data_IF_433078505444
#
_entry.id   IF_433078505444
#
_cell.length_a   1.000
_cell.length_b   1.000
_cell.length_c   1.000
_cell.angle_alpha   90.00
_cell.angle_beta   90.00
_cell.angle_gamma   90.00
#
_symmetry.space_group_name_H-M   'P 1'
#
loop_
_entity.id
_entity.type
_entity.pdbx_description
1 polymer ?
#
# COMPACT_ATOMS: atom_id res chain seq x y z
N UNK A 1 6.92 -35.18 -15.61
CA UNK A 1 6.56 -33.88 -16.20
C UNK A 1 5.98 -33.28 -15.28
N UNK A 2 4.73 -33.21 -15.20
CA UNK A 2 4.08 -32.50 -14.37
C UNK A 2 4.53 -32.04 -12.95
N UNK A 3 4.79 -32.89 -11.93
CA UNK A 3 5.33 -32.96 -10.25
C UNK A 3 7.07 -31.93 -10.65
N UNK A 4 7.58 -32.25 -11.75
CA UNK A 4 8.66 -31.95 -11.78
C UNK A 4 8.98 -30.22 -11.65
N UNK A 5 7.93 -29.54 -12.57
CA UNK A 5 7.51 -28.64 -12.24
C UNK A 5 6.85 -27.71 -11.70
N UNK A 6 6.08 -28.45 -10.63
CA UNK A 6 5.20 -27.82 -9.49
C UNK A 6 6.38 -27.88 -8.53
N UNK A 7 7.31 -28.78 -7.83
CA UNK A 7 8.07 -29.11 -6.98
C UNK A 7 9.24 -27.65 -7.31
N UNK A 8 9.37 -27.44 -8.55
CA UNK A 8 11.08 -26.52 -8.94
C UNK A 8 10.14 -25.29 -8.74
N UNK A 9 9.04 -24.96 -9.08
CA UNK A 9 8.06 -23.56 -8.93
C UNK A 9 8.35 -23.82 -6.77
N UNK A 10 7.78 -24.41 -6.34
CA UNK A 10 7.42 -24.39 -5.32
C UNK A 10 8.59 -24.38 -4.19
N UNK A 11 10.17 -25.11 -4.56
CA UNK A 11 11.15 -25.20 -3.84
C UNK A 11 11.72 -23.84 -4.02
N UNK A 12 11.37 -22.95 -5.41
CA UNK A 12 12.19 -22.16 -5.37
C UNK A 12 11.21 -21.07 -5.16
N UNK A 13 10.11 -20.80 -4.79
CA UNK A 13 9.09 -19.68 -3.45
C UNK A 13 9.73 -20.15 -2.09
N UNK A 14 9.83 -21.76 -1.87
CA UNK A 14 9.48 -21.47 -0.29
C UNK A 14 11.67 -21.09 0.28
N UNK A 15 12.39 -21.43 -1.13
CA UNK A 15 14.09 -21.08 -0.61
C UNK A 15 14.40 -19.46 -0.35
N UNK A 16 13.43 -18.74 -0.94
CA UNK A 16 13.05 -17.13 -0.47
C UNK A 16 11.98 -17.13 0.37
N UNK A 17 11.16 -17.45 0.54
CA UNK A 17 9.71 -17.01 1.75
C UNK A 17 10.70 -17.93 3.10
N UNK A 18 11.17 -18.94 3.11
CA UNK A 18 12.08 -19.31 4.67
C UNK A 18 13.69 -19.41 4.33
N UNK A 19 13.89 -18.39 3.45
CA UNK A 19 15.41 -18.36 3.73
C UNK A 19 15.94 -16.72 3.47
N UNK A 20 15.55 -15.63 3.54
CA UNK A 20 14.85 -14.23 3.53
C UNK A 20 14.38 -13.79 4.64
N UNK A 21 14.76 -12.60 4.89
CA UNK A 21 14.18 -11.59 5.96
C UNK A 21 13.49 -10.58 4.73
N UNK A 22 12.22 -10.66 4.80
CA UNK A 22 11.44 -9.47 3.80
C UNK A 22 11.15 -7.88 4.63
N UNK A 23 11.68 -7.16 3.77
CA UNK A 23 11.64 -6.06 4.40
C UNK A 23 11.14 -5.01 3.29
N UNK A 24 10.49 -5.54 2.19
CA UNK A 24 9.66 -4.82 1.02
C UNK A 24 8.39 -3.91 1.59
N UNK A 25 8.69 -2.70 1.49
CA UNK A 25 7.36 -1.91 1.96
C UNK A 25 5.92 -1.97 1.49
N UNK A 26 5.85 -3.26 0.35
CA UNK A 26 4.81 -3.69 -0.22
C UNK A 26 4.16 -4.80 -0.15
N UNK A 27 4.59 -5.45 1.15
CA UNK A 27 4.37 -6.93 1.67
C UNK A 27 4.03 -7.17 3.11
N UNK A 28 3.27 -7.74 3.83
CA UNK A 28 2.95 -8.28 4.75
C UNK A 28 2.72 -9.77 4.97
N UNK A 29 2.98 -10.55 5.94
CA UNK A 29 2.49 -11.88 6.09
C UNK A 29 1.08 -11.65 6.60
N UNK A 30 0.08 -12.86 5.73
CA UNK A 30 -1.68 -12.52 6.12
C UNK A 30 -1.65 -13.30 6.83
N UNK A 31 -3.28 -13.43 7.88
CA UNK A 31 -3.44 -13.82 8.84
C UNK A 31 -3.65 -15.79 8.01
N UNK A 32 -3.15 -16.58 9.25
CA UNK A 32 -3.32 -18.46 8.69
C UNK A 32 -4.75 -18.50 8.49
N UNK A 33 -6.16 -18.04 8.68
CA UNK A 33 -6.97 -18.28 9.07
C UNK A 33 -7.59 -17.67 7.18
N UNK A 34 -6.73 -16.34 6.80
CA UNK A 34 -6.79 -15.67 5.50
C UNK A 34 -6.32 -16.67 4.54
N UNK A 35 -4.59 -17.23 4.95
CA UNK A 35 -4.36 -17.95 3.95
C UNK A 35 -5.30 -19.01 3.33
N UNK A 36 -5.91 -20.28 4.72
CA UNK A 36 -6.85 -20.88 4.22
C UNK A 36 -8.37 -20.37 3.47
N UNK A 37 -8.37 -19.38 3.90
CA UNK A 37 -9.93 -18.77 2.84
C UNK A 37 -9.53 -18.67 1.21
N UNK A 38 -8.07 -18.06 0.97
CA UNK A 38 -7.31 -18.41 -0.26
C UNK A 38 -7.37 -19.83 -0.66
N UNK A 39 -7.47 -20.53 -0.04
CA UNK A 39 -7.53 -22.05 -0.93
C UNK A 39 -8.76 -22.76 -1.06
N UNK A 40 -9.93 -21.70 -0.30
CA UNK A 40 -11.37 -22.22 -0.65
C UNK A 40 -11.77 -22.01 -2.35
N UNK A 41 -12.05 -23.63 -2.60
CA UNK A 41 -12.57 -23.27 -4.50
C UNK A 41 -14.12 -22.52 -4.46
N UNK A 42 -14.22 -21.25 -4.11
CA UNK A 42 -15.73 -20.68 -3.88
C UNK A 42 -15.72 -20.22 -5.62
N UNK A 43 -14.54 -19.99 -6.36
CA UNK A 43 -14.59 -19.66 -7.35
C UNK A 43 -15.50 -20.63 -8.28
N UNK A 44 -15.98 -21.56 -8.16
CA UNK A 44 -16.12 -22.65 -8.76
C UNK A 44 -17.75 -21.65 -8.89
N UNK A 45 -18.18 -20.95 -8.06
CA UNK A 45 -19.63 -20.58 -8.70
C UNK A 45 -19.95 -19.33 -9.17
N UNK A 46 -20.17 -18.76 -10.32
CA UNK A 46 -20.04 -17.81 -10.97
C UNK A 46 -20.78 -16.81 -9.77
N UNK A 47 -20.47 -15.79 -10.19
CA UNK A 47 -20.55 -14.01 -9.20
C UNK A 47 -21.22 -12.86 -9.19
N UNK A 48 -21.31 -12.52 -10.95
CA UNK A 48 -21.34 -11.42 -11.61
C UNK A 48 -22.33 -10.78 -10.91
N UNK A 49 -22.20 -9.12 -10.64
CA UNK A 49 -23.10 -8.42 -10.27
C UNK A 49 -22.34 -7.65 -8.85
N UNK A 50 -23.67 -6.71 -8.44
CA UNK A 50 -23.07 -6.03 -7.22
C UNK A 50 -24.40 -6.67 -6.23
N UNK A 51 -24.01 -6.03 -4.94
CA UNK A 51 -25.09 -6.83 -3.97
C UNK A 51 -26.85 -6.44 -4.05
N UNK A 52 -27.29 -6.53 -4.26
CA UNK A 52 -28.87 -6.59 -4.35
C UNK A 52 -29.38 -6.91 -5.87
N UNK A 53 -28.19 -6.95 -6.77
CA UNK A 53 -28.43 -7.53 -8.01
C UNK A 53 -27.38 -8.06 -9.20
N UNK A 54 -27.63 -9.21 -8.63
CA UNK A 54 -26.67 -10.27 -8.89
C UNK A 54 -27.54 -11.23 -10.19
N UNK A 55 -26.49 -11.31 -11.47
CA UNK A 55 -27.03 -12.30 -12.24
C UNK A 55 -27.20 -13.54 -12.15
N UNK A 56 -27.13 -14.27 -11.07
CA UNK A 56 -27.18 -15.91 -10.50
C UNK A 56 -27.71 -15.89 -9.49
N UNK A 57 -29.18 -16.85 -9.66
CA UNK A 57 -30.04 -17.25 -7.90
C UNK A 57 -28.78 -18.17 -7.17
N UNK A 58 -29.31 -17.93 -5.54
CA UNK A 58 -28.65 -18.57 -4.56
C UNK A 58 -27.27 -18.41 -4.10
N UNK A 59 -27.00 -17.10 -4.38
CA UNK A 59 -25.30 -16.68 -4.22
C UNK A 59 -25.58 -15.59 -2.97
N UNK A 60 -26.44 -15.98 -1.93
CA UNK A 60 -26.57 -15.08 -0.89
C UNK A 60 -25.68 -15.13 0.00
N UNK A 61 -24.78 -16.07 -0.15
CA UNK A 61 -23.55 -16.29 0.86
C UNK A 61 -22.34 -14.91 0.37
N UNK A 62 -22.37 -14.95 -1.11
CA UNK A 62 -21.53 -13.72 -1.59
C UNK A 62 -21.94 -12.31 -0.99
N UNK A 63 -23.02 -11.55 -1.44
CA UNK A 63 -23.69 -10.79 -0.95
C UNK A 63 -23.64 -11.08 0.90
N UNK A 64 -23.58 -11.73 1.80
CA UNK A 64 -23.35 -12.05 3.32
C UNK A 64 -21.96 -11.90 3.22
N UNK A 65 -20.79 -11.62 2.63
CA UNK A 65 -19.36 -11.91 2.64
C UNK A 65 -19.20 -10.07 2.23
N UNK A 66 -20.25 -9.64 1.63
CA UNK A 66 -19.40 -7.95 1.05
C UNK A 66 -20.01 -7.29 2.00
N UNK A 67 -21.86 -7.57 2.14
CA UNK A 67 -22.64 -6.45 3.45
C UNK A 67 -22.05 -6.59 4.57
N UNK A 68 -21.06 -7.81 5.33
CA UNK A 68 -20.78 -7.78 6.41
C UNK A 68 -19.27 -7.55 6.49
N UNK A 69 -18.30 -7.55 5.12
CA UNK A 69 -17.29 -6.79 5.13
C UNK A 69 -17.23 -4.83 5.02
N UNK A 70 -18.35 -4.93 4.84
CA UNK A 70 -19.10 -3.43 4.79
C UNK A 70 -19.39 -2.77 5.76
N UNK A 71 -19.93 -3.55 6.69
CA UNK A 71 -20.23 -3.23 8.26
C UNK A 71 -18.82 -3.07 8.87
N UNK A 72 -17.80 -4.09 8.59
CA UNK A 72 -16.65 -3.95 9.58
C UNK A 72 -15.63 -2.97 9.51
N UNK A 73 -15.89 -2.52 8.09
CA UNK A 73 -14.75 -1.41 7.47
C UNK A 73 -15.45 -0.49 7.77
N UNK A 74 -16.24 0.02 7.90
CA UNK A 74 -17.15 1.17 8.45
C UNK A 74 -17.28 1.07 9.98
N UNK A 75 -17.24 0.21 10.37
CA UNK A 75 -17.13 0.28 11.99
C UNK A 75 -15.46 0.56 11.90
N UNK A 76 -15.05 -0.03 11.63
CA UNK A 76 -13.23 0.30 11.64
C UNK A 76 -12.67 1.65 11.00
N UNK A 77 -13.42 2.50 10.36
CA UNK A 77 -12.97 3.63 9.67
C UNK A 77 -14.02 4.55 10.62
N UNK A 78 -14.84 4.17 11.34
CA UNK A 78 -15.27 4.66 12.76
C UNK A 78 -16.42 5.99 11.57
N UNK A 79 -17.19 5.42 10.88
CA UNK A 79 -18.27 6.30 9.75
C UNK A 79 -19.03 5.00 9.21
N UNK A 80 -20.65 6.19 9.39
CA UNK A 80 -21.23 5.45 8.38
C UNK A 80 -22.53 6.27 7.43
N UNK A 81 -21.49 7.05 6.57
CA UNK A 81 -21.63 7.96 5.50
C UNK A 81 -20.98 7.56 4.23
N UNK A 82 -20.15 6.63 4.45
CA UNK A 82 -19.14 5.91 3.08
C UNK A 82 -20.55 4.89 2.73
N UNK A 83 -20.33 4.00 1.39
CA UNK A 83 -20.06 2.88 0.89
C UNK A 83 -18.94 2.32 0.81
N UNK A 84 -18.68 1.02 0.85
CA UNK A 84 -17.47 0.18 0.41
C UNK A 84 -17.76 -0.82 -0.39
N UNK A 85 -16.71 -1.14 -1.55
CA UNK A 85 -16.77 -1.95 -2.61
C UNK A 85 -15.57 -2.57 -2.05
N UNK A 86 -15.48 -3.88 -1.90
CA UNK A 86 -14.48 -4.56 -1.85
C UNK A 86 -14.14 -5.70 -3.08
N UNK A 87 -15.22 -5.74 -4.30
CA UNK A 87 -14.92 -6.32 -5.00
C UNK A 87 -13.28 -6.08 -6.29
N UNK A 88 -12.36 -5.22 -5.85
CA UNK A 88 -11.35 -4.80 -7.01
C UNK A 88 -10.21 -5.70 -6.78
N UNK A 89 -9.75 -6.05 -7.77
CA UNK A 89 -8.92 -7.20 -7.51
C UNK A 89 -7.39 -6.67 -7.13
N UNK A 90 -7.41 -5.12 -7.85
CA UNK A 90 -6.13 -4.42 -7.05
C UNK A 90 -6.43 -3.20 -6.94
N UNK A 91 -5.40 -2.67 -5.67
CA UNK A 91 -5.31 -1.25 -5.48
C UNK A 91 -5.40 -0.48 -7.11
N UNK A 92 -4.71 -0.82 -7.54
CA UNK A 92 -4.83 0.16 -9.26
C UNK A 92 -6.06 0.15 -10.32
N UNK A 93 -6.65 -1.44 -9.61
CA UNK A 93 -8.05 -1.12 -10.74
C UNK A 93 -9.40 -0.71 -9.64
N UNK A 94 -9.39 -0.65 -8.37
CA UNK A 94 -10.12 0.34 -7.35
C UNK A 94 -9.55 2.13 -8.21
N UNK A 95 -8.36 2.00 -7.73
CA UNK A 95 -8.56 3.57 -8.67
C UNK A 95 -8.78 3.72 -9.72
N UNK A 96 -9.19 2.66 -10.80
CA UNK A 96 -9.73 2.77 -12.36
C UNK A 96 -10.66 2.79 -12.06
N UNK A 97 -11.86 2.07 -11.55
CA UNK A 97 -13.07 2.15 -10.91
C UNK A 97 -13.21 3.65 -10.46
N UNK A 98 -13.04 4.30 -9.61
CA UNK A 98 -13.12 5.49 -9.27
C UNK A 98 -12.69 6.36 -10.68
N UNK A 99 -11.79 6.23 -11.60
CA UNK A 99 -11.32 7.25 -12.80
C UNK A 99 -13.34 6.72 -13.74
N UNK A 100 -13.29 5.71 -14.11
CA UNK A 100 -14.58 5.10 -14.98
C UNK A 100 -15.50 5.76 -14.19
N UNK A 101 -15.70 6.28 -13.02
CA UNK A 101 -16.99 6.34 -12.15
C UNK A 101 -17.12 7.92 -12.64
N UNK A 102 -15.65 8.93 -12.66
CA UNK A 102 -16.50 10.09 -12.18
C UNK A 102 -15.73 11.09 -13.12
N UNK A 103 -14.60 10.35 -13.73
CA UNK A 103 -13.99 11.31 -15.05
C UNK A 103 -14.66 10.92 -16.37
N UNK A 104 -14.84 12.58 -17.00
CA UNK A 104 -15.31 12.54 -18.42
C UNK A 104 -13.66 12.52 -19.30
N UNK A 105 -14.13 12.26 -20.77
CA UNK A 105 -12.71 12.47 -21.38
C UNK A 105 -12.27 14.40 -21.47
N UNK A 106 -11.02 14.11 -21.43
CA UNK A 106 -10.65 15.41 -21.44
C UNK A 106 -10.64 16.52 -19.63
N UNK A 107 -11.08 15.96 -19.02
CA UNK A 107 -10.92 16.09 -17.68
C UNK A 107 -9.28 16.26 -17.22
N UNK A 108 -9.24 17.04 -16.27
CA UNK A 108 -7.75 16.66 -15.36
C UNK A 108 -8.00 16.66 -14.44
N UNK A 109 -6.71 15.62 -14.12
CA UNK A 109 -6.57 14.66 -12.90
C UNK A 109 -5.10 15.66 -12.16
N UNK A 110 -5.43 16.19 -10.63
CA UNK A 110 -3.53 16.31 -10.47
C UNK A 110 -3.19 15.18 -9.22
N UNK A 111 -2.23 14.70 -9.47
CA UNK A 111 -1.09 13.61 -8.95
C UNK A 111 -0.46 14.17 -8.03
N UNK A 112 0.86 13.60 -7.36
CA UNK A 112 2.10 13.82 -6.89
C UNK A 112 2.96 13.02 -8.44
N UNK A 113 4.04 14.14 -8.53
CA UNK A 113 5.03 12.91 -9.50
C UNK A 113 5.43 12.00 -9.05
N UNK A 114 5.59 10.78 -10.02
CA UNK A 114 6.30 9.51 -9.71
C UNK A 114 7.70 10.00 -8.75
N UNK A 115 8.57 10.41 -9.48
CA UNK A 115 10.06 11.42 -8.66
C UNK A 115 9.77 11.69 -7.47
N UNK A 116 8.48 12.43 -6.80
CA UNK A 116 8.38 12.37 -5.81
C UNK A 116 7.73 11.41 -4.99
N UNK A 117 7.39 10.57 -5.04
CA UNK A 117 6.93 9.14 -4.61
C UNK A 117 5.14 8.97 -4.97
N UNK A 118 4.66 9.54 -5.57
CA UNK A 118 3.48 9.17 -6.13
C UNK A 118 3.59 7.91 -7.14
N UNK A 119 2.46 7.32 -6.93
CA UNK A 119 2.01 5.97 -7.79
C UNK A 119 2.16 6.06 -8.86
N UNK A 120 2.58 4.41 -9.98
CA UNK A 120 2.71 4.48 -11.38
C UNK A 120 1.11 4.88 -11.66
N UNK A 121 -0.21 3.97 -10.79
CA UNK A 121 -1.34 4.01 -11.35
C UNK A 121 -2.25 5.64 -11.14
N UNK A 122 -1.28 6.60 -10.86
CA UNK A 122 -1.81 7.67 -10.62
C UNK A 122 -1.60 8.83 -11.97
N UNK A 123 -0.82 8.31 -12.90
CA UNK A 123 -0.55 8.70 -13.61
C UNK A 123 -0.93 8.05 -15.09
N UNK A 124 -1.64 6.71 -15.15
CA UNK A 124 -2.11 6.32 -16.59
C UNK A 124 -3.48 5.85 -16.08
N UNK A 125 -3.99 7.14 -16.39
CA UNK A 125 -5.38 6.62 -16.75
C UNK A 125 -6.13 5.80 -17.55
N UNK A 126 -7.63 5.06 -17.06
CA UNK A 126 -7.24 3.44 -18.14
C UNK A 126 -8.23 4.57 -19.24
N UNK A 127 -7.76 3.94 -20.28
CA UNK A 127 -8.59 4.39 -21.38
C UNK A 127 -9.08 5.70 -22.16
N UNK A 128 -9.16 6.54 -20.97
CA UNK A 128 -9.88 8.33 -21.77
C UNK A 128 -8.52 8.61 -21.26
N UNK A 129 -8.73 9.96 -22.28
CA UNK A 129 -7.75 11.16 -22.65
C UNK A 129 -7.82 11.80 -22.08
N UNK A 130 -7.27 11.90 -20.44
CA UNK A 130 -7.46 12.51 -19.23
C UNK A 130 -5.92 13.53 -19.39
N UNK A 131 -5.88 14.93 -19.09
CA UNK A 131 -4.57 15.70 -18.69
C UNK A 131 -4.13 15.20 -17.16
N UNK A 132 -3.50 14.37 -17.21
CA UNK A 132 -2.64 14.11 -15.65
C UNK A 132 -1.87 15.70 -15.27
N UNK A 133 -1.77 16.36 -14.87
CA UNK A 133 -1.16 17.58 -14.10
C UNK A 133 -0.29 16.83 -12.67
N UNK A 134 1.19 16.90 -12.17
CA UNK A 134 2.01 16.70 -11.38
C UNK A 134 2.34 17.82 -10.34
N UNK A 135 1.87 17.37 -9.10
CA UNK A 135 2.32 18.50 -7.49
C UNK A 135 3.92 17.49 -7.93
N UNK A 136 4.32 18.48 -6.85
CA UNK A 136 5.69 18.42 -6.30
C UNK A 136 5.92 18.49 -5.03
N UNK A 137 6.69 17.75 -4.15
CA UNK A 137 7.19 18.33 -2.82
C UNK A 137 8.52 19.77 -2.64
N UNK A 138 8.12 20.51 -1.64
CA UNK A 138 9.24 21.37 -1.78
C UNK A 138 10.13 20.80 -1.33
N UNK A 139 11.18 21.85 -1.41
CA UNK A 139 12.81 21.30 -0.88
C UNK A 139 12.93 20.81 0.63
N UNK A 140 12.09 21.18 1.93
CA UNK A 140 11.78 20.28 2.94
C UNK A 140 11.17 19.06 2.36
N UNK A 141 10.79 18.47 1.72
CA UNK A 141 9.86 17.49 1.29
C UNK A 141 8.47 17.24 1.44
N UNK A 142 7.76 18.45 1.61
CA UNK A 142 6.29 18.74 2.02
C UNK A 142 5.86 18.71 1.36
N UNK A 143 4.16 18.42 1.04
CA UNK A 143 3.35 19.31 -0.06
C UNK A 143 3.47 20.16 0.13
N UNK A 144 3.58 21.06 -1.08
CA UNK A 144 3.26 22.61 -0.87
C UNK A 144 1.94 23.18 -1.40
N UNK A 145 1.06 23.85 -0.04
CA UNK A 145 0.03 23.89 -0.30
C UNK A 145 -0.56 24.93 -1.12
N UNK A 146 0.78 25.99 -1.23
CA UNK A 146 0.56 27.25 -2.42
C UNK A 146 0.38 26.58 -3.85
N UNK A 147 1.68 26.13 -4.08
CA UNK A 147 2.00 25.39 -5.47
C UNK A 147 0.89 24.86 -5.68
N UNK A 148 -0.15 23.51 -4.56
CA UNK A 148 -0.81 22.78 -5.36
C UNK A 148 -2.25 24.03 -5.42
N UNK A 149 -2.65 24.55 -4.27
CA UNK A 149 -3.56 25.74 -4.92
C UNK A 149 -3.95 26.55 -5.77
N UNK A 150 -2.44 26.80 -6.45
CA UNK A 150 -2.04 27.72 -7.96
C UNK A 150 -2.52 26.83 -8.91
N UNK A 151 -1.99 25.16 -8.80
CA UNK A 151 -2.27 24.27 -9.70
C UNK A 151 -3.83 23.45 -9.64
N UNK A 152 -4.23 23.61 -8.87
CA UNK A 152 -5.97 23.54 -8.73
C UNK A 152 -6.61 24.61 -9.60
N UNK A 153 -6.31 25.97 -9.06
CA UNK A 153 -7.03 27.53 -10.02
C UNK A 153 -6.72 27.29 -11.44
N UNK A 154 -5.53 27.11 -11.19
CA UNK A 154 -4.85 27.19 -12.90
C UNK A 154 -5.55 25.98 -13.67
N UNK A 155 -5.64 24.75 -13.37
CA UNK A 155 -5.93 23.80 -14.63
C UNK A 155 -7.34 22.64 -14.16
N UNK A 156 -8.36 23.20 -13.00
CA UNK A 156 -9.32 23.30 -12.63
C UNK A 156 -9.65 21.51 -12.62
N UNK A 157 -8.82 20.76 -11.91
CA UNK A 157 -8.69 20.04 -12.52
C UNK A 157 -10.35 18.98 -11.58
N UNK A 158 -10.64 17.59 -12.15
CA UNK A 158 -12.08 17.29 -11.69
C UNK A 158 -11.74 16.57 -10.45
N UNK A 159 -10.30 15.81 -10.07
CA UNK A 159 -9.89 15.02 -9.29
C UNK A 159 -8.33 15.27 -8.96
N UNK A 160 -8.25 15.50 -7.72
CA UNK A 160 -7.27 15.08 -6.78
C UNK A 160 -6.95 13.85 -6.17
N UNK A 161 -5.94 13.40 -6.58
CA UNK A 161 -5.48 12.16 -5.62
C UNK A 161 -3.93 12.34 -5.08
N UNK A 162 -4.54 12.11 -3.80
CA UNK A 162 -3.43 12.33 -2.65
C UNK A 162 -2.98 10.52 -2.30
N UNK A 163 -1.46 10.46 -2.83
CA UNK A 163 -1.29 9.01 -2.52
C UNK A 163 -0.01 8.83 -2.83
N UNK A 164 0.65 7.92 -2.00
CA UNK A 164 2.41 8.20 -2.25
C UNK A 164 2.89 6.92 -1.90
N UNK A 165 3.80 6.47 -2.37
CA UNK A 165 4.00 4.59 -2.56
C UNK A 165 5.35 4.76 -1.71
N UNK A 166 6.28 5.89 -1.62
CA UNK A 166 7.38 6.53 -0.96
C UNK A 166 7.42 7.79 0.00
N UNK A 167 6.27 7.76 0.20
CA UNK A 167 6.90 8.86 1.67
C UNK A 167 6.38 8.61 2.94
N UNK A 168 7.19 9.19 3.81
CA UNK A 168 7.33 9.00 5.23
C UNK A 168 6.50 9.37 6.05
N UNK A 169 6.10 10.92 5.83
CA UNK A 169 5.80 12.09 6.77
C UNK A 169 3.84 11.09 6.72
N UNK A 170 3.23 12.16 7.86
CA UNK A 170 1.99 12.21 7.78
C UNK A 170 1.55 12.82 6.50
N UNK A 171 0.01 12.82 6.58
CA UNK A 171 -0.15 13.94 5.42
C UNK A 171 -1.45 14.31 6.36
N UNK A 172 -1.89 15.81 6.11
CA UNK A 172 -2.90 16.11 6.81
C UNK A 172 -4.09 16.69 5.41
N UNK A 173 -4.93 15.41 5.36
CA UNK A 173 -6.27 14.87 4.63
C UNK A 173 -7.56 15.98 4.53
N UNK A 174 -7.47 16.81 5.38
CA UNK A 174 -8.72 17.59 6.02
C UNK A 174 -7.82 19.07 5.22
N UNK A 175 -6.61 19.56 5.38
CA UNK A 175 -6.16 20.74 4.75
C UNK A 175 -6.26 21.05 3.50
N UNK A 176 -5.93 19.79 2.95
CA UNK A 176 -5.36 19.44 1.74
C UNK A 176 -6.92 19.16 0.60
N UNK A 177 -8.07 18.84 1.23
CA UNK A 177 -9.14 18.44 0.79
C UNK A 177 -10.24 19.55 0.81
N UNK A 178 -9.80 20.15 1.96
CA UNK A 178 -10.63 21.63 1.82
C UNK A 178 -10.04 22.43 1.02
N UNK A 179 -8.73 22.57 0.22
CA UNK A 179 -8.33 23.53 -0.49
C UNK A 179 -8.91 22.82 -1.69
N UNK A 180 -9.52 21.64 -2.10
CA UNK A 180 -9.75 21.56 -3.36
C UNK A 180 -10.85 21.23 -3.60
N UNK A 181 -11.88 21.11 -2.56
CA UNK A 181 -13.60 21.13 -2.82
C UNK A 181 -14.03 22.64 -2.47
N UNK A 182 -12.87 23.53 -2.34
CA UNK A 182 -13.39 25.27 -2.44
C UNK A 182 -13.19 25.63 -3.60
N UNK A 183 -12.99 24.54 -4.87
CA UNK A 183 -12.74 24.64 -6.40
C UNK A 183 -13.21 23.71 -6.77
N UNK A 184 -14.61 23.07 -6.53
CA UNK A 184 -15.42 21.66 -6.90
C UNK A 184 -14.37 20.70 -7.41
N UNK A 185 -13.54 20.08 -6.79
CA UNK A 185 -12.32 19.00 -7.51
C UNK A 185 -12.84 18.02 -6.30
N UNK A 186 -12.97 16.56 -6.84
CA UNK A 186 -12.92 16.11 -5.77
C UNK A 186 -11.91 15.37 -5.43
N UNK A 187 -11.47 15.03 -4.26
CA UNK A 187 -10.67 14.39 -3.16
C UNK A 187 -10.91 12.79 -3.73
N UNK A 188 -9.57 11.72 -3.82
CA UNK A 188 -9.32 10.25 -3.40
C UNK A 188 -7.97 10.33 -3.10
N UNK A 189 -8.16 9.70 -1.93
CA UNK A 189 -7.12 9.42 -1.20
C UNK A 189 -6.49 7.93 -1.42
N UNK A 190 -5.39 7.63 -1.84
CA UNK A 190 -4.92 6.39 -1.75
C UNK A 190 -4.35 5.86 -0.89
N UNK A 191 -4.65 5.14 0.39
CA UNK A 191 -4.16 4.88 1.62
C UNK A 191 -3.53 3.81 1.50
N UNK A 192 -2.98 2.97 0.66
CA UNK A 192 -2.55 1.94 0.82
C UNK A 192 -1.29 1.52 1.73
N UNK A 193 -0.45 2.52 1.82
CA UNK A 193 0.94 3.03 2.92
C UNK A 193 0.44 3.69 4.13
N UNK A 194 -0.83 4.10 4.41
CA UNK A 194 -1.33 4.64 5.70
C UNK A 194 -2.30 4.33 6.45
N UNK A 195 -2.95 3.26 5.70
CA UNK A 195 -4.38 2.44 6.52
C UNK A 195 -4.03 1.96 7.18
N UNK A 196 -3.15 0.98 8.04
CA UNK A 196 -3.17 0.93 9.30
C UNK A 196 -3.41 1.96 10.00
N UNK A 197 -2.27 3.22 10.00
CA UNK A 197 -2.23 4.13 10.91
C UNK A 197 -2.82 5.16 11.40
N UNK A 198 -4.15 5.33 10.36
CA UNK A 198 -5.23 5.74 10.50
C UNK A 198 -6.45 5.08 11.10
N UNK A 199 -5.95 3.46 11.10
CA UNK A 199 -7.11 2.61 11.51
C UNK A 199 -6.69 2.95 13.17
N UNK A 200 -5.56 2.79 13.28
CA UNK A 200 -4.40 2.36 14.56
C UNK A 200 -4.46 3.68 15.46
N UNK A 201 -5.18 4.85 14.58
CA UNK A 201 -5.13 6.67 15.33
C UNK A 201 -4.02 6.87 15.63
N UNK A 202 -2.98 6.64 14.75
CA UNK A 202 -1.70 6.91 15.05
C UNK A 202 -0.91 8.07 14.14
N UNK A 203 -2.09 8.45 12.81
CA UNK A 203 -2.14 9.31 11.71
C UNK A 203 -3.74 10.23 11.73
N UNK A 204 -3.78 11.24 11.89
CA UNK A 204 -4.98 11.53 10.96
C UNK A 204 -6.16 10.94 9.81
N UNK A 205 -7.32 10.86 10.19
CA UNK A 205 -8.02 9.92 9.36
C UNK A 205 -7.93 10.68 8.17
N UNK A 206 -8.57 10.23 7.05
CA UNK A 206 -9.13 10.55 5.71
C UNK A 206 -10.59 10.96 5.87
N UNK A 207 -11.07 10.69 6.84
CA UNK A 207 -12.70 10.97 6.70
C UNK A 207 -13.06 11.69 7.64
N UNK A 208 -13.70 12.33 7.59
CA UNK A 208 -14.75 12.69 6.69
C UNK A 208 -14.34 13.44 5.43
N UNK A 209 -12.93 14.18 5.34
CA UNK A 209 -12.64 14.94 4.26
C UNK A 209 -12.97 14.64 2.58
N UNK A 210 -12.41 13.20 3.01
CA UNK A 210 -12.34 12.91 1.11
C UNK A 210 -13.10 12.64 0.39
N UNK A 211 -13.73 12.62 -0.89
CA UNK A 211 -14.68 11.97 -1.53
C UNK A 211 -14.44 10.35 -2.13
N UNK A 212 -13.05 9.81 -2.06
CA UNK A 212 -12.96 8.65 -2.22
C UNK A 212 -11.87 8.32 -1.21
N UNK A 213 -11.36 6.55 -0.86
CA UNK A 213 -10.44 6.02 -0.37
C UNK A 213 -10.28 4.67 -1.25
N UNK A 214 -8.99 4.57 -1.44
CA UNK A 214 -8.58 3.05 -2.14
C UNK A 214 -7.65 3.10 -1.15
N UNK A 215 -7.19 1.45 -1.13
CA UNK A 215 -6.24 1.18 -0.21
C UNK A 215 -6.18 -1.16 -0.43
N UNK A 216 -5.13 -1.14 0.01
CA UNK A 216 -4.95 -2.77 -0.38
C UNK A 216 -5.01 -3.24 1.00
N UNK A 217 -5.14 -4.90 1.00
CA UNK A 217 -5.20 -5.19 2.45
C UNK A 217 -4.14 -6.48 2.21
N UNK A 218 -2.88 -6.60 1.65
CA UNK A 218 -1.63 -7.21 1.57
C UNK A 218 -0.69 -6.73 1.93
N UNK A 219 -0.32 -5.32 1.82
CA UNK A 219 0.75 -4.62 1.76
C UNK A 219 0.61 -4.20 4.30
N UNK A 220 -0.40 -3.84 4.28
CA UNK A 220 -0.43 -3.55 6.12
C UNK A 220 -1.56 -4.17 7.14
N UNK A 221 -2.21 -4.90 6.05
CA UNK A 221 -3.50 -4.94 7.24
C UNK A 221 -3.58 -6.68 7.11
N UNK A 222 -2.33 -7.35 6.72
CA UNK A 222 -2.20 -9.24 6.96
C UNK A 222 -3.52 -9.45 5.90
N UNK A 223 -3.97 -9.35 4.48
CA UNK A 223 -4.98 -8.92 4.32
C UNK A 223 -4.58 -10.00 2.49
N UNK A 224 -5.25 -10.64 1.84
CA UNK A 224 -4.92 -11.12 0.48
C UNK A 224 -4.56 -9.98 -0.51
N UNK A 225 -4.14 -10.61 -1.49
CA UNK A 225 -4.30 -9.28 -2.56
C UNK A 225 -5.54 -9.09 -2.96
N UNK A 226 -5.75 -7.49 -3.58
CA UNK A 226 -7.11 -7.24 -3.55
C UNK A 226 -7.06 -5.40 -3.21
N UNK A 227 -8.17 -4.69 -3.89
CA UNK A 227 -8.17 -3.33 -3.56
C UNK A 227 -9.81 -3.20 -2.64
N UNK A 228 -9.98 -2.45 -2.08
CA UNK A 228 -11.07 -1.66 -1.16
C UNK A 228 -11.12 -0.27 -1.80
N UNK A 229 -12.33 -0.08 -1.96
CA UNK A 229 -13.08 1.22 -2.33
C UNK A 229 -13.67 1.51 -1.18
N UNK A 230 -13.31 2.81 -0.53
CA UNK A 230 -15.04 3.55 0.11
C UNK A 230 -14.93 4.91 -0.70
N UNK A 231 -16.25 5.27 -0.70
CA UNK A 231 -16.69 6.43 -0.99
C UNK A 231 -18.07 6.80 -0.74
N UNK A 232 -18.05 8.07 -0.75
CA UNK A 232 -19.42 9.02 -0.13
C UNK A 232 -20.56 8.45 -0.65
N UNK A 233 -21.40 7.88 -0.08
CA UNK A 233 -22.88 7.52 -0.62
C UNK A 233 -23.26 7.69 -1.85
N UNK A 234 -23.19 8.95 -2.12
CA UNK A 234 -23.80 9.76 -2.85
C UNK A 234 -23.44 9.16 -4.32
N UNK A 235 -22.56 8.52 -4.79
CA UNK A 235 -21.76 7.99 -5.75
C UNK A 235 -21.37 6.22 -5.98
N UNK A 236 -22.40 5.55 -5.08
CA UNK A 236 -23.00 4.13 -5.03
C UNK A 236 -23.58 3.91 -6.00
N UNK A 237 -24.48 4.40 -7.00
CA UNK A 237 -24.85 3.96 -8.24
C UNK A 237 -23.55 3.95 -9.19
N UNK A 238 -22.31 5.05 -9.39
CA UNK A 238 -21.73 5.34 -10.29
C UNK A 238 -20.55 3.98 -10.05
N UNK A 239 -19.72 4.14 -8.79
CA UNK A 239 -18.89 3.15 -8.48
C UNK A 239 -19.32 1.62 -8.71
N UNK A 240 -20.42 1.24 -8.43
CA UNK A 240 -21.00 -0.24 -8.71
C UNK A 240 -21.41 -0.50 -10.24
N UNK A 241 -21.86 0.90 -11.15
CA UNK A 241 -21.57 0.39 -12.63
C UNK A 241 -20.13 0.61 -13.01
N UNK A 242 -19.41 1.02 -11.93
CA UNK A 242 -18.01 1.27 -12.42
C UNK A 242 -17.00 0.02 -12.31
N UNK A 243 -17.84 -0.71 -11.41
CA UNK A 243 -17.14 -2.55 -11.40
C UNK A 243 -18.18 -3.22 -11.73
N UNK A 244 -19.05 -3.06 -12.27
CA UNK A 244 -19.99 -4.31 -12.77
C UNK A 244 -20.48 -3.48 -13.37
N UNK A 245 -20.88 -3.57 -15.17
CA UNK A 245 -19.84 -4.22 -15.97
C UNK A 245 -18.67 -3.87 -16.52
N UNK A 246 -18.44 -2.37 -16.02
CA UNK A 246 -17.54 -1.75 -16.77
C UNK A 246 -16.26 -1.81 -16.65
N UNK A 247 -15.47 -2.48 -15.40
CA UNK A 247 -14.68 -3.05 -14.99
C UNK A 247 -13.93 -4.72 -14.75
N UNK A 248 -14.62 -5.17 -14.37
CA UNK A 248 -14.91 -6.95 -14.70
C UNK A 248 -16.58 -7.44 -14.81
N UNK A 249 -15.96 -8.81 -14.55
CA UNK A 249 -17.22 -9.65 -14.86
C UNK A 249 -17.51 -10.27 -13.44
N UNK A 250 -17.54 -11.26 -13.11
CA UNK A 250 -16.89 -11.31 -11.27
C UNK A 250 -15.80 -11.13 -11.18
N UNK A 251 -16.45 -10.95 -9.27
CA UNK A 251 -14.77 -11.09 -8.24
C UNK A 251 -13.98 -12.52 -8.45
N UNK A 252 -13.13 -11.88 -8.14
CA UNK A 252 -12.33 -13.32 -7.94
C UNK A 252 -12.72 -13.85 -6.19
N UNK A 253 -13.80 -14.82 -6.05
CA UNK A 253 -14.05 -14.78 -5.00
C UNK A 253 -13.34 -15.44 -3.66
N UNK A 254 -12.28 -16.08 -4.12
CA UNK A 254 -11.53 -16.52 -3.08
C UNK A 254 -10.57 -15.29 -2.13
N UNK A 255 -10.32 -14.67 -3.52
CA UNK A 255 -9.72 -13.08 -2.35
C UNK A 255 -10.93 -12.43 -2.02
N UNK A 256 -12.38 -12.52 -2.45
CA UNK A 256 -13.54 -11.58 -1.93
C UNK A 256 -13.53 -12.44 -0.16
N UNK A 257 -13.78 -13.68 -0.17
CA UNK A 257 -13.94 -14.28 0.88
C UNK A 257 -12.70 -14.44 1.91
N UNK A 258 -11.58 -14.39 1.09
CA UNK A 258 -9.74 -14.31 2.13
C UNK A 258 -10.14 -12.49 3.05
N UNK A 259 -10.44 -12.09 2.04
CA UNK A 259 -10.85 -10.27 2.51
C UNK A 259 -11.89 -10.08 3.51
N UNK A 260 -12.87 -10.95 3.44
CA UNK A 260 -13.94 -10.92 4.67
C UNK A 260 -13.30 -11.49 6.11
N UNK A 261 -12.96 -12.05 5.68
CA UNK A 261 -11.72 -13.38 6.81
C UNK A 261 -10.87 -12.27 7.46
N UNK A 262 -10.27 -11.49 6.32
CA UNK A 262 -8.85 -10.92 7.08
C UNK A 262 -10.01 -9.57 7.52
N UNK A 263 -10.88 -8.81 7.61
CA UNK A 263 -11.92 -7.99 8.10
C UNK A 263 -12.26 -8.34 9.80
N UNK A 264 -12.75 -9.70 9.44
CA UNK A 264 -12.84 -10.26 10.99
C UNK A 264 -11.49 -10.52 11.85
N UNK A 265 -10.48 -11.02 11.35
CA UNK A 265 -9.37 -10.93 12.20
C UNK A 265 -9.39 -9.53 12.52
N UNK A 266 -9.12 -8.35 11.75
CA UNK A 266 -8.64 -7.07 11.97
C UNK A 266 -9.85 -7.07 13.17
N UNK A 267 -11.24 -6.81 13.15
CA UNK A 267 -11.47 -6.62 14.30
C UNK A 267 -11.55 -7.12 15.40
N UNK A 268 -10.49 -8.18 15.64
CA UNK A 268 -10.35 -9.23 17.09
C UNK A 268 -8.92 -8.53 17.43
N UNK A 269 -8.27 -7.78 16.80
CA UNK A 269 -7.00 -7.48 16.86
C UNK A 269 -6.96 -6.08 17.59
N UNK A 270 -6.03 -5.60 18.49
CA UNK A 270 -6.16 -4.18 18.67
C UNK A 270 -4.85 -3.22 18.02
N UNK A 271 -5.72 -2.97 16.70
CA UNK A 271 -4.77 -2.38 15.73
C UNK A 271 -3.84 -0.63 15.99
N UNK A 272 -4.38 -0.27 17.14
CA UNK A 272 -3.50 0.59 17.62
C UNK A 272 -2.14 0.34 18.03
N UNK A 273 -2.70 -0.79 18.83
CA UNK A 273 -0.82 -1.45 19.45
C UNK A 273 -0.11 -2.14 18.11
N UNK A 274 -1.24 -2.78 17.41
CA UNK A 274 -0.41 -3.05 16.04
C UNK A 274 0.23 -2.27 15.29
N UNK A 275 -0.58 -0.78 14.78
CA UNK A 275 0.22 0.42 14.36
C UNK A 275 1.95 0.58 15.27
N UNK A 276 1.40 0.82 16.42
CA UNK A 276 2.84 1.39 17.31
C UNK A 276 3.78 0.62 17.15
N UNK A 277 3.71 -1.05 17.18
CA UNK A 277 4.80 -1.70 17.07
C UNK A 277 5.12 -1.26 16.25
N UNK A 278 4.26 -1.32 14.65
CA UNK A 278 5.47 -0.72 13.10
C UNK A 278 6.05 0.33 13.67
N UNK A 279 5.56 1.44 14.37
CA UNK A 279 6.01 2.40 14.21
C UNK A 279 7.51 2.53 15.28
N UNK A 280 7.28 1.78 16.18
CA UNK A 280 8.73 1.45 16.90
C UNK A 280 9.57 0.68 16.20
N UNK A 281 9.31 -0.08 15.73
CA UNK A 281 10.02 -0.60 14.56
C UNK A 281 10.86 -0.17 13.55
N UNK A 282 9.96 0.49 13.27
CA UNK A 282 10.57 1.57 12.17
C UNK A 282 11.73 2.87 12.74
N UNK A 283 11.14 3.18 13.90
CA UNK A 283 11.89 4.41 14.83
C UNK A 283 13.15 3.50 15.08
N UNK A 284 13.25 2.07 15.22
CA UNK A 284 15.00 1.71 15.65
C UNK A 284 15.91 1.83 14.40
N UNK A 285 14.58 1.19 13.35
CA UNK A 285 16.11 1.26 11.89
C UNK A 285 16.36 2.75 12.34
N UNK A 286 15.58 3.52 12.01
CA UNK A 286 15.86 5.54 11.92
C UNK A 286 17.14 5.76 12.68
N UNK A 287 16.91 5.25 14.34
CA UNK A 287 17.90 5.76 14.85
C UNK A 287 19.17 5.06 15.01
N UNK A 288 19.11 3.55 14.59
CA UNK A 288 20.55 2.74 14.28
C UNK A 288 20.89 3.43 13.04
N UNK A 289 20.09 3.85 12.01
CA UNK A 289 20.73 4.54 10.36
C UNK A 289 21.45 5.71 10.85
N UNK A 290 20.43 6.55 11.42
CA UNK A 290 21.40 8.07 11.99
C UNK A 290 22.64 7.87 13.09
N UNK A 291 23.02 6.80 13.65
CA UNK A 291 24.06 6.63 14.52
C UNK A 291 24.98 5.68 13.80
N UNK A 292 24.91 5.56 11.99
CA UNK A 292 25.18 4.26 11.31
C UNK A 292 26.09 5.69 9.56
N UNK A 293 25.45 6.97 9.83
CA UNK A 293 25.60 7.98 8.95
C UNK A 293 25.08 7.16 8.02
N UNK A 294 23.93 6.52 7.88
CA UNK A 294 22.95 5.82 6.61
C UNK A 294 22.18 6.72 6.02
N UNK A 295 22.26 7.33 5.09
CA UNK A 295 21.67 8.63 4.22
C UNK A 295 19.87 8.40 4.23
N UNK A 296 19.21 9.12 5.04
CA UNK A 296 17.98 9.05 5.01
C UNK A 296 17.12 10.11 4.43
N UNK A 297 16.07 9.79 3.30
CA UNK A 297 15.80 10.81 2.48
C UNK A 297 14.45 11.51 3.55
N UNK A 298 14.04 11.11 4.38
CA UNK A 298 13.17 12.07 5.19
C UNK A 298 13.73 12.05 6.72
N UNK A 299 13.65 13.19 7.12
CA UNK A 299 13.84 13.73 8.50
C UNK A 299 12.64 12.54 9.41
N UNK A 300 11.25 12.55 9.25
CA UNK A 300 10.39 12.49 9.47
C UNK A 300 9.78 10.89 9.27
N UNK A 301 9.64 9.98 10.15
CA UNK A 301 8.81 9.20 10.13
C UNK A 301 7.40 8.68 10.77
N UNK A 302 6.60 8.71 9.78
CA UNK A 302 5.33 8.65 10.40
C UNK A 302 4.04 7.56 10.34
N UNK A 303 5.07 6.58 9.35
CA UNK A 303 4.72 5.36 9.04
C UNK A 303 5.78 4.12 8.80
N UNK A 304 5.62 3.25 8.25
CA UNK A 304 6.42 2.00 7.96
C UNK A 304 7.94 1.97 7.42
N UNK A 305 7.83 3.08 6.28
CA UNK A 305 8.33 3.00 4.81
C UNK A 305 10.20 4.13 5.53
N UNK A 306 10.67 3.45 5.36
CA UNK A 306 12.22 3.81 5.46
C UNK A 306 13.03 4.11 4.20
N UNK A 307 12.85 5.33 3.53
CA UNK A 307 13.84 5.23 2.47
C UNK A 307 15.19 6.47 2.53
N UNK A 308 15.83 5.24 2.22
CA UNK A 308 17.57 5.74 2.11
C UNK A 308 18.02 6.34 0.55
N UNK A 309 18.76 7.40 0.38
CA UNK A 309 19.41 7.53 -0.78
C UNK A 309 21.00 6.86 -0.68
N UNK A 310 21.37 5.97 -1.63
CA UNK A 310 22.34 5.03 -1.76
C UNK A 310 23.19 5.95 -2.78
N UNK A 311 22.70 6.53 -3.45
CA UNK A 311 23.78 7.43 -3.81
C UNK A 311 24.76 8.64 -3.31
N UNK A 312 24.40 8.82 -2.36
CA UNK A 312 25.39 9.01 -1.10
C UNK A 312 26.12 8.10 -0.77
N UNK A 313 26.00 6.78 -1.09
CA UNK A 313 26.96 5.72 -0.43
C UNK A 313 27.79 5.49 -1.98
N UNK A 314 27.62 6.27 -2.56
CA UNK A 314 28.54 5.67 -3.88
C UNK A 314 28.10 4.37 -5.09
N UNK A 315 26.75 4.32 -4.82
CA UNK A 315 26.35 3.50 -5.81
C UNK A 315 24.82 3.54 -5.93
N UNK A 316 24.34 2.91 -6.93
CA UNK A 316 22.75 3.32 -7.32
C UNK A 316 21.53 1.99 -6.46
N UNK A 317 20.18 2.36 -6.79
CA UNK A 317 19.40 1.69 -5.96
C UNK A 317 19.43 0.50 -6.42
N UNK A 318 19.86 -0.13 -8.21
CA UNK A 318 20.20 -1.33 -8.24
C UNK A 318 20.58 -1.85 -7.74
N UNK A 319 21.89 -1.61 -7.56
CA UNK A 319 23.38 -2.34 -7.01
C UNK A 319 23.00 -2.50 -5.60
N UNK A 320 23.02 -1.66 -4.92
CA UNK A 320 22.11 -1.61 -3.27
C UNK A 320 20.44 -2.67 -3.16
N UNK A 321 19.89 -2.66 -3.78
CA UNK A 321 19.01 -4.03 -3.93
C UNK A 321 19.85 -5.19 -4.38
N UNK A 322 20.36 -5.30 -5.16
CA UNK A 322 21.33 -7.06 -5.45
C UNK A 322 21.86 -7.32 -4.22
N UNK A 323 22.65 -6.24 -3.79
CA UNK A 323 23.31 -6.51 -2.35
C UNK A 323 23.08 -6.50 -1.42
N UNK A 324 21.71 -6.21 -0.87
CA UNK A 324 20.97 -6.71 0.17
C UNK A 324 20.42 -8.29 -0.18
N UNK A 325 19.53 -8.11 -1.31
CA UNK A 325 19.11 -9.91 -2.03
C UNK A 325 20.27 -10.87 -1.60
N UNK A 326 21.51 -10.48 -1.80
CA UNK A 326 22.83 -11.78 -1.84
C UNK A 326 23.12 -11.77 -0.01
N UNK A 327 22.64 -10.73 0.47
CA UNK A 327 22.45 -10.84 2.15
C UNK A 327 21.02 -11.12 2.48
N UNK A 328 20.31 -11.55 1.90
CA UNK A 328 19.22 -12.45 2.29
C UNK A 328 18.02 -11.26 2.76
N UNK A 329 17.93 -10.28 2.37
CA UNK A 329 17.63 -9.49 2.69
C UNK A 329 16.71 -8.71 1.51
N UNK A 330 15.34 -8.94 1.36
CA UNK A 330 14.21 -8.31 0.58
C UNK A 330 13.57 -7.21 0.37
N UNK A 331 14.50 -6.31 -0.37
CA UNK A 331 13.91 -4.71 -0.69
C UNK A 331 13.80 -4.44 -1.94
N UNK A 332 13.05 -2.89 -2.03
CA UNK A 332 13.06 -2.67 -3.41
C UNK A 332 14.03 -1.23 -3.83
N UNK A 333 14.40 -1.25 -5.16
CA UNK A 333 15.16 -0.27 -5.65
C UNK A 333 13.59 0.83 -5.72
N UNK A 334 13.68 2.09 -5.57
CA UNK A 334 12.70 3.12 -5.53
C UNK A 334 13.32 4.57 -5.88
N UNK A 335 12.66 5.03 -6.71
CA UNK A 335 13.13 6.91 -6.82
C UNK A 335 12.94 7.42 -5.62
N UNK A 336 13.73 8.51 -5.26
CA UNK A 336 13.86 9.31 -4.18
C UNK A 336 13.42 10.80 -4.66
N UNK A 337 12.72 11.76 -4.15
CA UNK A 337 12.24 12.71 -4.44
C UNK A 337 14.02 13.76 -5.47
N UNK A 338 13.45 14.39 -6.85
CA UNK A 338 13.91 14.29 -7.39
C UNK A 338 15.57 14.38 -7.94
N UNK A 339 14.94 12.65 -7.81
CA UNK A 339 15.80 11.73 -8.83
C UNK A 339 16.39 12.26 -10.00
N UNK A 340 17.47 12.13 -10.12
CA UNK A 340 18.54 12.19 -11.44
C UNK A 340 18.40 10.98 -11.81
N UNK A 341 18.42 9.83 -11.72
CA UNK A 341 18.39 8.38 -11.62
C UNK A 341 17.11 7.99 -12.65
N UNK A 342 16.96 7.26 -13.59
CA UNK A 342 15.93 6.81 -14.43
C UNK A 342 15.08 5.37 -13.54
N UNK A 343 14.21 5.26 -13.73
CA UNK A 343 13.28 4.03 -13.18
C UNK A 343 14.28 2.70 -12.96
N UNK A 344 15.03 2.52 -13.93
CA UNK A 344 15.81 1.07 -14.05
C UNK A 344 17.21 0.77 -12.95
N UNK A 345 17.60 2.62 -12.78
CA UNK A 345 18.56 2.23 -12.12
C UNK A 345 18.93 2.83 -10.37
N UNK A 346 17.61 3.95 -10.50
CA UNK A 346 17.29 4.49 -9.51
C UNK A 346 18.23 5.08 -8.52
N UNK A 347 18.13 6.21 -7.38
CA UNK A 347 19.00 6.54 -6.31
C UNK A 347 18.56 5.83 -5.01
N UNK A 348 17.60 5.12 -4.96
CA UNK A 348 17.14 5.18 -3.57
C UNK A 348 16.86 3.46 -3.33
N UNK A 349 16.82 3.08 -2.16
CA UNK A 349 16.36 1.73 -1.68
C UNK A 349 14.96 2.08 -0.54
N UNK A 350 14.18 1.67 -0.78
CA UNK A 350 12.85 1.73 -0.05
C UNK A 350 13.04 0.48 1.67
N UNK A 351 12.65 0.42 2.01
CA UNK A 351 12.22 -0.69 3.34
C UNK A 351 11.21 -0.54 3.80
N UNK A 352 10.61 -1.58 4.32
CA UNK A 352 9.43 -1.05 5.33
C UNK A 352 9.10 -2.38 6.95
N UNK A 353 8.69 -2.09 7.74
CA UNK A 353 9.01 -2.96 8.68
C UNK A 353 7.66 -3.51 9.31
N UNK A 354 6.56 -3.79 8.20
CA UNK A 354 5.55 -4.75 8.71
C UNK A 354 5.55 -5.68 8.60
N UNK A 355 6.64 -6.52 7.61
CA UNK A 355 6.73 -7.85 7.75
C UNK A 355 7.39 -8.51 9.01
N UNK A 356 8.72 -7.99 9.73
CA UNK A 356 9.32 -8.15 11.02
C UNK A 356 8.23 -7.85 11.99
N UNK A 357 7.24 -7.12 11.79
CA UNK A 357 6.58 -6.57 12.99
C UNK A 357 5.58 -8.27 12.74
N UNK A 358 5.29 -8.43 12.08
CA UNK A 358 4.09 -9.58 11.81
C UNK A 358 4.80 -10.86 12.33
N UNK A 359 5.98 -11.11 11.97
CA UNK A 359 6.36 -12.29 12.72
C UNK A 359 7.33 -11.77 13.96
N UNK A 360 6.70 -11.03 15.01
CA UNK A 360 7.08 -10.62 15.95
C UNK A 360 8.27 -10.56 16.57
N UNK A 361 9.05 -10.00 15.78
CA UNK A 361 10.58 -9.40 16.09
C UNK A 361 10.65 -9.08 17.61
N UNK A 362 11.91 -9.08 18.12
CA UNK A 362 12.15 -8.92 19.72
C UNK A 362 12.71 -6.83 18.96
N UNK A 363 12.99 -6.33 19.50
CA UNK A 363 13.68 -5.35 19.77
C UNK A 363 15.08 -5.37 19.76
N UNK A 364 15.90 -6.38 20.60
CA UNK A 364 17.08 -6.52 20.49
C UNK A 364 17.61 -7.19 18.77
N UNK A 365 16.57 -7.84 18.17
CA UNK A 365 17.05 -8.89 16.74
C UNK A 365 16.19 -7.48 15.65
N UNK A 366 15.53 -6.65 15.80
CA UNK A 366 15.31 -5.54 14.64
C UNK A 366 16.58 -4.51 15.04
N UNK A 367 17.39 -4.28 16.23
CA UNK A 367 18.41 -3.56 16.11
C UNK A 367 19.55 -4.46 15.65
N UNK A 368 19.93 -5.79 15.53
CA UNK A 368 20.57 -6.59 14.82
C UNK A 368 20.53 -6.74 13.57
N UNK A 369 18.65 -6.40 12.70
CA UNK A 369 18.84 -6.56 12.02
C UNK A 369 19.05 -5.23 11.12
N UNK A 370 18.97 -3.95 11.50
CA UNK A 370 19.21 -2.66 11.31
C UNK A 370 20.56 -2.45 10.97
N UNK A 371 21.45 -3.05 11.95
CA UNK A 371 23.07 -2.65 11.80
C UNK A 371 23.29 -3.77 10.68
N UNK A 372 23.29 -4.86 10.42
CA UNK A 372 23.23 -5.85 9.32
C UNK A 372 23.46 -5.01 8.05
N UNK A 373 22.01 -4.73 7.62
CA UNK A 373 21.15 -3.58 6.62
C UNK A 373 22.43 -2.78 6.65
N UNK A 374 22.98 -2.20 7.74
CA UNK A 374 24.06 -1.10 7.90
C UNK A 374 25.21 -1.38 7.22
N UNK A 375 25.40 -2.65 7.64
CA UNK A 375 27.14 -2.92 7.50
C UNK A 375 27.08 -3.37 5.87
N UNK A 376 25.85 -3.73 5.08
CA UNK A 376 25.77 -4.38 3.93
C UNK A 376 25.74 -3.11 2.92
N UNK A 377 25.13 -2.16 3.23
CA UNK A 377 25.16 -0.72 2.66
C UNK A 377 26.01 -0.09 2.84
N UNK A 378 27.25 0.06 3.46
CA UNK A 378 28.15 0.51 4.25
C UNK A 378 29.33 -0.43 3.05
N UNK A 379 29.48 -1.98 2.79
CA UNK A 379 30.51 -2.57 2.07
C UNK A 379 31.16 -2.99 2.75
N UNK A 380 30.98 -2.71 4.26
CA UNK A 380 31.60 -3.73 5.49
C UNK A 380 31.36 -5.23 5.24
N UNK A 381 32.62 -5.75 6.13
CA UNK A 381 32.17 -7.27 5.90
C UNK A 381 30.62 -7.87 7.06
N UNK A 382 30.34 -8.71 6.56
CA UNK A 382 28.93 -8.85 6.96
C UNK A 382 29.05 -10.39 7.64
N UNK A 383 29.00 -10.46 8.87
CA UNK A 383 28.88 -11.70 9.71
C UNK A 383 27.16 -12.46 9.25
N UNK A 384 27.59 -13.34 8.31
CA UNK A 384 26.21 -13.97 7.92
C UNK A 384 25.84 -15.23 9.21
N UNK A 385 26.16 -15.35 9.86
CA UNK A 385 25.89 -16.07 11.42
C UNK A 385 24.71 -15.01 12.37
N UNK A 386 24.57 -14.03 12.02
CA UNK A 386 23.77 -13.01 12.36
C UNK A 386 22.28 -13.09 11.42
N UNK A 387 22.23 -12.75 9.95
CA UNK A 387 21.00 -13.07 9.32
C UNK A 387 20.36 -14.93 9.14
N UNK A 388 21.28 -15.85 9.33
CA UNK A 388 20.63 -17.19 9.48
C UNK A 388 20.77 -17.21 10.86
N UNK A 389 20.76 -16.82 12.20
CA UNK A 389 20.01 -17.18 12.99
C UNK A 389 18.33 -16.01 13.06
N UNK A 390 18.66 -14.93 12.80
CA UNK A 390 17.15 -14.56 12.27
C UNK A 390 16.53 -14.95 11.17
N UNK A 391 16.77 -15.80 10.01
CA UNK A 391 15.97 -16.37 9.23
C UNK A 391 15.89 -17.97 10.33
N UNK A 392 16.16 -18.33 10.65
CA UNK A 392 15.85 -19.45 11.70
C UNK A 392 15.08 -19.22 13.04
N UNK A 393 15.30 -18.23 13.51
CA UNK A 393 14.26 -17.87 14.87
C UNK A 393 12.99 -17.21 14.15
N UNK A 394 12.56 -16.99 13.07
CA UNK A 394 11.44 -16.25 12.88
C UNK A 394 10.49 -16.82 11.54
N UNK A 395 11.59 -17.46 10.71
CA UNK A 395 10.70 -17.72 9.30
C UNK A 395 10.69 -19.25 9.41
N UNK A 396 10.42 -20.22 10.41
CA UNK A 396 10.09 -21.57 10.67
C UNK A 396 8.67 -21.82 11.17
#
# INVERSE_FOLDING_TARGET
MTNDYFNLVTDSFYKIYNGYINMCACCSYPFDSTLHAMSIPIYMIPTEGVVGKRYFPQINFIEDIELESEKILLHLFNTNDYGVNIQPHSGTQANQIIYNAILNENDVVLSLAPKNGGHISHTKLSGKPNKVVHYSLDANLDIDLTVLENLIINNKPKLLIIGMSSYSKSIDFEIISALAHKHNCYVLADVCHYVLFILGKTMSSCIPHVDFITFTMDKLLRGPQGGIILYKKEFTNKINYSVFPTSQGGPLQSMLFAKYICCCELSKINISLYAKQVLRNTKIFVDVFKKRSIPLVYNKHDNHIILIDVSCLGMNGKTAEEKLFEAKILANKNQIPFDKNNLETTSGIRLGCTCITNLNFCIEDVIKLANYISDVLLNKNVNSDIIDYLVRKYMH
#
